data_IF_163609958901
#
_entry.id   IF_163609958901
#
_cell.length_a   1.000
_cell.length_b   1.000
_cell.length_c   1.000
_cell.angle_alpha   90.00
_cell.angle_beta   90.00
_cell.angle_gamma   90.00
#
_symmetry.space_group_name_H-M   'P 1'
#
loop_
_entity.id
_entity.type
_entity.pdbx_description
1 polymer ?
#
# COMPACT_ATOMS: atom_id res chain seq x y z
N UNK A 1 13.49 -15.98 -0.56
CA UNK A 1 12.96 -15.26 -0.53
C UNK A 1 12.36 -14.28 -0.04
N UNK A 2 12.61 -13.55 0.13
CA UNK A 2 12.66 -12.52 -0.41
C UNK A 2 11.80 -12.23 0.47
N UNK A 3 12.23 -11.10 0.99
CA UNK A 3 12.10 -9.90 1.83
C UNK A 3 10.34 -10.30 2.37
N UNK A 4 9.78 -9.05 2.79
CA UNK A 4 8.60 -9.37 2.89
C UNK A 4 7.17 -9.10 2.22
N UNK A 5 6.76 -10.81 2.93
CA UNK A 5 5.40 -10.71 2.01
C UNK A 5 4.21 -9.99 1.93
N UNK A 6 3.50 -9.93 0.92
CA UNK A 6 2.28 -8.72 0.94
C UNK A 6 1.21 -8.76 1.89
N UNK A 7 1.27 -9.86 2.71
CA UNK A 7 0.27 -9.68 4.04
C UNK A 7 1.11 -9.10 4.68
N UNK A 8 2.26 -9.02 5.12
CA UNK A 8 2.79 -9.09 6.19
C UNK A 8 3.38 -7.34 6.42
N UNK A 9 3.58 -7.05 4.97
CA UNK A 9 3.87 -5.96 4.61
C UNK A 9 2.33 -5.23 4.81
N UNK A 10 1.34 -5.36 4.28
CA UNK A 10 0.29 -4.71 4.50
C UNK A 10 -0.24 -4.79 5.77
N UNK A 11 0.02 -5.37 6.71
CA UNK A 11 -0.38 -5.26 8.00
C UNK A 11 -0.09 -4.25 8.88
N UNK A 12 1.42 -4.27 8.79
CA UNK A 12 2.17 -3.08 9.16
C UNK A 12 1.60 -1.81 8.52
N UNK A 13 1.10 -1.71 7.33
CA UNK A 13 1.04 -0.11 6.97
C UNK A 13 -0.26 0.27 7.67
N UNK A 14 -0.93 -1.10 7.94
CA UNK A 14 -2.30 -0.96 8.12
C UNK A 14 -2.45 0.13 9.34
N UNK A 15 -1.61 -0.21 9.87
CA UNK A 15 -1.31 0.92 11.31
C UNK A 15 -1.06 2.27 11.18
N UNK A 16 -0.58 2.33 10.20
CA UNK A 16 0.03 4.27 9.89
C UNK A 16 -0.62 5.07 9.15
N UNK A 17 -0.95 6.08 9.64
CA UNK A 17 -1.89 7.44 9.42
C UNK A 17 -1.62 7.37 8.31
N UNK A 18 -0.55 7.60 7.39
CA UNK A 18 -0.78 7.93 6.39
C UNK A 18 -1.35 7.05 5.51
N UNK A 19 -0.94 5.71 5.83
CA UNK A 19 -1.26 4.58 4.67
C UNK A 19 -2.80 4.44 4.71
N UNK A 20 -3.68 4.75 6.01
CA UNK A 20 -5.02 5.30 6.35
C UNK A 20 -5.42 6.40 5.12
N UNK A 21 -4.34 7.21 5.87
CA UNK A 21 -5.37 8.63 4.32
C UNK A 21 -5.20 8.04 3.08
N UNK A 22 -4.07 7.31 2.59
CA UNK A 22 -4.33 7.31 1.43
C UNK A 22 -4.85 6.01 0.92
N UNK A 23 -5.67 5.36 1.62
CA UNK A 23 -6.99 4.59 1.39
C UNK A 23 -8.06 5.20 2.00
N UNK A 24 -8.30 6.61 2.38
CA UNK A 24 -9.07 7.42 2.52
C UNK A 24 -10.35 6.75 3.44
N UNK A 25 -9.60 6.48 4.65
CA UNK A 25 -10.08 5.44 6.02
C UNK A 25 -10.06 6.24 6.88
N UNK A 26 -10.12 5.42 8.30
CA UNK A 26 -9.84 5.81 9.23
C UNK A 26 -9.75 4.53 10.20
N UNK A 27 -8.72 4.49 10.98
CA UNK A 27 -8.53 3.35 11.82
C UNK A 27 -8.10 2.24 11.07
N UNK A 28 -6.91 0.96 11.66
CA UNK A 28 -6.22 -0.31 10.86
C UNK A 28 -7.45 -0.87 10.38
N UNK A 29 -8.48 -1.47 11.13
CA UNK A 29 -9.43 -2.09 10.87
C UNK A 29 -9.89 -1.50 9.42
N UNK A 30 -10.07 -0.32 9.13
CA UNK A 30 -10.98 0.04 8.14
C UNK A 30 -10.00 0.03 7.05
N UNK A 31 -8.91 0.25 7.87
CA UNK A 31 -7.27 -0.06 6.40
C UNK A 31 -7.45 -1.34 5.95
N UNK A 32 -7.37 -2.53 6.88
CA UNK A 32 -7.28 -3.72 6.08
C UNK A 32 -8.41 -3.91 5.54
N UNK A 33 -10.03 -3.67 5.96
CA UNK A 33 -11.00 -3.85 5.17
C UNK A 33 -10.63 -3.37 3.47
N UNK A 34 -10.40 -1.57 3.83
CA UNK A 34 -10.37 -1.45 2.44
C UNK A 34 -9.41 -1.78 1.55
N UNK A 35 -8.02 -2.67 1.89
CA UNK A 35 -7.02 -3.29 0.87
C UNK A 35 -7.44 -4.62 0.54
N UNK A 36 -8.54 -5.45 1.69
CA UNK A 36 -9.43 -6.42 1.00
C UNK A 36 -10.00 -6.12 -0.70
N UNK A 37 -11.06 -4.95 -0.20
CA UNK A 37 -11.95 -4.91 -1.24
C UNK A 37 -10.89 -4.27 -2.95
N UNK A 38 -9.83 -3.39 -2.54
CA UNK A 38 -9.18 -3.21 -3.67
C UNK A 38 -8.34 -4.22 -4.39
N UNK A 39 -7.86 -4.74 -3.35
CA UNK A 39 -7.39 -6.08 -3.96
C UNK A 39 -7.99 -7.76 -4.32
N UNK A 40 -9.53 -7.24 -4.18
CA UNK A 40 -10.50 -8.14 -4.37
C UNK A 40 -10.59 -9.40 -3.60
N UNK A 41 -9.76 -9.60 -2.27
CA UNK A 41 -9.45 -10.82 -1.83
C UNK A 41 -10.58 -11.16 -0.34
N UNK A 42 -10.55 -11.85 0.10
CA UNK A 42 -11.43 -12.18 1.70
C UNK A 42 -10.29 -12.26 2.49
N UNK A 43 -9.00 -12.12 1.97
CA UNK A 43 -8.62 -12.01 3.56
C UNK A 43 -6.70 -11.15 2.50
N UNK A 44 -6.10 -11.05 3.87
CA UNK A 44 -4.94 -10.34 3.68
C UNK A 44 -3.85 -11.84 3.37
N UNK A 45 -3.85 -13.09 3.75
CA UNK A 45 -3.00 -13.63 3.27
C UNK A 45 -3.37 -14.15 1.90
N UNK A 46 -4.72 -13.87 1.45
CA UNK A 46 -4.49 -14.43 -0.34
C UNK A 46 -3.73 -13.76 -1.00
N UNK A 47 -3.11 -12.60 0.06
CA UNK A 47 -2.24 -11.55 -1.44
C UNK A 47 -0.79 -12.25 -1.18
N UNK A 48 -0.40 -13.34 -0.27
CA UNK A 48 0.88 -14.30 -0.71
C UNK A 48 0.84 -15.70 -1.32
N UNK A 49 -0.82 -15.99 -1.49
CA UNK A 49 -1.05 -17.27 -1.81
C UNK A 49 -1.79 -17.26 -3.58
N UNK A 50 -2.46 -15.69 -4.08
CA UNK A 50 -2.42 -15.71 -5.07
C UNK A 50 -1.64 -15.08 -5.88
N UNK A 51 -1.22 -15.40 -7.00
CA UNK A 51 0.09 -14.24 -7.57
C UNK A 51 -1.29 -13.61 -8.41
N UNK A 52 -2.40 -13.56 -9.04
CA UNK A 52 -3.40 -12.43 -9.47
C UNK A 52 -3.47 -11.11 -7.99
N UNK A 53 -3.84 -11.81 -7.16
CA UNK A 53 -4.44 -10.79 -5.58
C UNK A 53 -2.86 -10.18 -5.65
N UNK A 54 -1.44 -10.69 -5.84
CA UNK A 54 -0.71 -10.05 -5.32
C UNK A 54 -0.28 -9.20 -6.12
N UNK A 55 -0.40 -9.27 -7.89
CA UNK A 55 -0.61 -8.44 -8.34
C UNK A 55 -1.46 -7.20 -8.43
N UNK A 56 -2.50 -7.43 -8.06
CA UNK A 56 -3.56 -6.32 -7.96
C UNK A 56 -2.66 -5.66 -6.68
N UNK A 57 -2.44 -5.96 -5.49
CA UNK A 57 -2.10 -5.38 -4.38
C UNK A 57 -0.72 -4.73 -5.27
N UNK A 58 -0.13 -5.48 -5.91
CA UNK A 58 1.25 -4.28 -6.33
C UNK A 58 1.36 -2.72 -6.77
N UNK A 59 -0.26 -3.34 -7.58
CA UNK A 59 -0.27 -2.25 -8.64
C UNK A 59 -1.45 -1.13 -7.82
N UNK A 60 -2.43 -1.92 -6.97
CA UNK A 60 -3.24 -0.62 -6.90
C UNK A 60 -3.12 -0.18 -5.22
N UNK A 61 -2.31 -1.04 -4.33
CA UNK A 61 -1.71 -0.88 -2.92
C UNK A 61 -0.46 -0.32 -2.93
N UNK A 62 0.84 -1.07 -3.32
CA UNK A 62 2.48 -0.83 -2.94
C UNK A 62 2.77 0.34 -3.43
N UNK A 63 2.61 0.41 -5.04
CA UNK A 63 3.27 1.47 -6.33
C UNK A 63 2.23 2.26 -5.92
N UNK A 64 1.11 2.57 -5.32
CA UNK A 64 0.16 3.89 -5.77
C UNK A 64 0.64 4.63 -4.21
N UNK A 65 0.98 3.86 -2.90
CA UNK A 65 1.08 4.30 -2.08
C UNK A 65 2.65 4.58 -1.98
N UNK A 66 3.86 4.41 -2.60
CA UNK A 66 4.87 4.88 -2.65
C UNK A 66 4.59 6.33 -3.31
N UNK A 67 3.88 6.44 -4.40
CA UNK A 67 3.59 7.53 -5.02
C UNK A 67 3.25 8.18 -4.51
N UNK A 68 1.60 8.18 -3.55
CA UNK A 68 1.50 8.83 -2.60
C UNK A 68 1.93 9.99 -1.87
N UNK A 69 3.24 8.70 -1.19
CA UNK A 69 4.02 9.14 -0.06
C UNK A 69 5.07 10.68 -0.93
N UNK A 70 5.69 10.12 -1.90
CA UNK A 70 6.67 11.38 -2.64
C UNK A 70 5.77 12.43 -3.11
N UNK A 71 4.57 12.25 -3.25
CA UNK A 71 3.78 13.67 -3.17
C UNK A 71 3.44 14.05 -2.39
N UNK A 72 3.48 13.61 -1.18
CA UNK A 72 3.24 14.07 0.04
C UNK A 72 4.11 14.52 0.56
N UNK A 73 5.40 14.34 0.21
CA UNK A 73 6.80 15.17 0.84
C UNK A 73 8.02 15.99 -0.27
N UNK A 74 7.17 16.94 -0.32
CA UNK A 74 7.95 17.65 -1.37
C UNK A 74 9.57 17.93 -1.16
N UNK A 75 9.91 17.52 -0.02
CA UNK A 75 11.35 18.06 0.49
C UNK A 75 12.05 17.14 0.02
N UNK A 76 11.37 15.53 -0.46
CA UNK A 76 12.33 14.04 -1.13
C UNK A 76 12.36 14.71 -2.74
N UNK A 77 11.22 15.59 -3.36
CA UNK A 77 11.49 15.57 -4.44
C UNK A 77 12.95 16.11 -4.69
N UNK A 78 13.64 15.88 -5.74
CA UNK A 78 15.14 16.11 -6.01
C UNK A 78 14.97 17.03 -7.65
N UNK A 79 14.28 17.10 -7.10
CA UNK A 79 14.37 17.21 -7.83
C UNK A 79 14.15 17.56 -8.71
N UNK A 80 14.27 17.42 -8.55
CA UNK A 80 14.09 17.26 -8.95
C UNK A 80 14.19 17.47 -9.72
N UNK A 81 13.84 17.44 -9.76
CA UNK A 81 14.27 18.01 -10.57
C UNK A 81 14.03 18.09 -11.17
N UNK A 82 14.69 17.97 -11.02
CA UNK A 82 14.34 18.44 -11.19
C UNK A 82 14.32 18.40 -12.51
N UNK A 83 14.52 18.73 -12.29
CA UNK A 83 15.02 19.27 -12.86
C UNK A 83 14.99 19.20 -13.80
N UNK A 84 14.74 19.47 -13.98
CA UNK A 84 15.23 19.70 -14.14
C UNK A 84 15.65 20.28 -14.77
#
# INVERSE_FOLDING_TARGET
>A
MTGQRACLWTVLRCREQDFQRFLGVDGETAAARRVKEVCEVGSRAELDRDPAAEQRWNERIRRAYLKYQQNQNPNQQPNQDQEM
#
